data_IF_987176440296
#
_entry.id   IF_987176440296
#
_cell.length_a   1.000
_cell.length_b   1.000
_cell.length_c   1.000
_cell.angle_alpha   90.00
_cell.angle_beta   90.00
_cell.angle_gamma   90.00
#
_symmetry.space_group_name_H-M   'P 1'
#
loop_
_entity.id
_entity.type
_entity.pdbx_description
1 polymer ?
#
# COMPACT_ATOMS: atom_id res chain seq x y z
N UNK A 1 -16.69 26.57 -38.23
CA UNK A 1 -15.74 25.68 -37.90
C UNK A 1 -15.68 26.09 -35.91
N UNK A 2 -15.76 26.93 -35.32
CA UNK A 2 -15.98 27.19 -34.17
C UNK A 2 -17.12 26.78 -33.66
N UNK A 3 -18.18 27.02 -33.84
CA UNK A 3 -19.28 26.54 -33.51
C UNK A 3 -19.94 24.81 -33.27
N UNK A 4 -19.10 24.32 -34.48
CA UNK A 4 -19.33 23.15 -34.35
C UNK A 4 -18.53 22.51 -33.04
N UNK A 5 -17.20 22.82 -33.06
CA UNK A 5 -16.28 22.11 -32.15
C UNK A 5 -16.95 22.32 -30.71
N UNK A 6 -17.64 23.22 -30.39
CA UNK A 6 -18.21 23.69 -29.15
C UNK A 6 -19.63 22.72 -29.41
N UNK A 7 -20.21 23.08 -29.95
CA UNK A 7 -21.56 21.89 -30.02
C UNK A 7 -20.96 20.21 -30.61
N UNK A 8 -19.70 19.92 -30.69
CA UNK A 8 -18.72 18.65 -30.92
C UNK A 8 -18.47 17.88 -29.27
N UNK A 9 -18.08 19.09 -28.56
CA UNK A 9 -17.87 19.01 -26.93
C UNK A 9 -18.65 18.88 -26.03
N UNK A 10 -19.94 19.87 -26.71
CA UNK A 10 -21.46 19.22 -25.76
C UNK A 10 -22.23 18.47 -26.10
N UNK A 11 -21.70 17.63 -27.31
CA UNK A 11 -22.36 16.42 -27.37
C UNK A 11 -21.88 15.56 -27.31
N UNK A 12 -20.05 15.18 -27.00
CA UNK A 12 -19.23 14.50 -26.17
C UNK A 12 -19.57 14.64 -24.64
N UNK A 13 -20.21 15.35 -23.78
CA UNK A 13 -20.55 15.83 -22.58
C UNK A 13 -21.71 14.94 -22.70
N UNK A 14 -22.91 15.41 -23.21
CA UNK A 14 -23.96 14.44 -23.01
C UNK A 14 -24.51 13.09 -23.68
N UNK A 15 -23.19 12.60 -24.68
CA UNK A 15 -22.99 11.48 -25.12
C UNK A 15 -22.26 10.66 -24.50
N UNK A 16 -21.30 11.08 -23.83
CA UNK A 16 -21.28 10.04 -22.21
C UNK A 16 -22.60 9.61 -21.76
N UNK A 17 -23.13 8.48 -21.72
CA UNK A 17 -23.91 7.40 -20.67
C UNK A 17 -22.81 6.98 -19.46
N UNK A 18 -22.12 8.21 -18.86
CA UNK A 18 -21.48 8.35 -17.96
C UNK A 18 -22.23 7.44 -16.56
N UNK A 19 -22.58 6.47 -16.72
CA UNK A 19 -23.51 5.87 -15.72
C UNK A 19 -23.27 6.76 -13.89
N UNK A 20 -23.56 7.37 -13.56
CA UNK A 20 -23.26 7.46 -12.41
C UNK A 20 -22.12 6.83 -11.07
N UNK A 21 -21.11 7.39 -10.95
CA UNK A 21 -20.70 7.14 -10.56
C UNK A 21 -21.29 6.43 -8.90
N UNK A 22 -21.03 5.58 -8.28
CA UNK A 22 -20.94 4.92 -6.66
C UNK A 22 -20.78 5.71 -5.53
N UNK A 23 -21.51 6.29 -4.96
CA UNK A 23 -21.21 7.50 -4.17
C UNK A 23 -20.28 6.83 -2.90
N UNK A 24 -20.29 5.79 -2.95
CA UNK A 24 -19.71 4.45 -1.72
C UNK A 24 -18.54 4.19 -2.29
N UNK A 25 -17.69 4.25 -1.07
CA UNK A 25 -15.83 3.57 -1.64
C UNK A 25 -15.63 2.21 -1.94
N UNK A 26 -16.40 1.78 -0.66
CA UNK A 26 -16.88 0.37 -0.20
C UNK A 26 -17.88 -0.32 -0.39
N UNK A 27 -17.92 -1.51 -1.46
CA UNK A 27 -18.93 -2.37 -2.06
C UNK A 27 -18.53 -3.48 -1.07
N UNK A 28 -19.36 -3.68 0.03
CA UNK A 28 -19.78 -5.05 0.72
C UNK A 28 -20.01 -6.34 -0.13
N UNK A 29 -20.09 -6.25 -1.09
CA UNK A 29 -20.07 -7.36 -2.09
C UNK A 29 -21.88 -8.03 -1.78
N UNK A 30 -21.69 -8.46 -2.80
CA UNK A 30 -23.24 -9.46 -2.79
C UNK A 30 -22.86 -10.76 -1.22
N UNK A 31 -24.05 -10.92 -0.96
CA UNK A 31 -24.01 -12.24 0.22
C UNK A 31 -24.79 -13.37 -0.82
N UNK A 32 -23.79 -14.48 -0.98
CA UNK A 32 -24.16 -15.53 -1.33
C UNK A 32 -24.98 -16.48 -0.81
N UNK A 33 -25.31 -16.18 0.84
CA UNK A 33 -26.60 -16.98 1.09
C UNK A 33 -28.00 -16.24 1.17
N UNK A 34 -28.04 -14.96 1.16
CA UNK A 34 -29.13 -13.83 0.62
C UNK A 34 -29.64 -14.84 -0.94
N UNK A 35 -28.81 -15.04 -1.85
CA UNK A 35 -29.07 -15.47 -3.30
C UNK A 35 -29.89 -16.70 -3.33
N UNK A 36 -29.69 -17.70 -2.24
CA UNK A 36 -30.48 -18.93 -2.37
C UNK A 36 -32.15 -18.81 -2.42
N UNK A 37 -32.36 -18.01 -1.90
CA UNK A 37 -33.91 -17.26 -1.28
C UNK A 37 -34.39 -16.81 -3.27
N UNK A 38 -33.51 -16.23 -3.93
CA UNK A 38 -34.03 -15.71 -5.42
C UNK A 38 -33.64 -16.51 -6.52
N UNK A 39 -32.09 -16.83 -6.97
CA UNK A 39 -31.35 -17.18 -7.18
C UNK A 39 -32.27 -18.06 -8.62
N UNK A 40 -33.03 -18.93 -8.31
CA UNK A 40 -33.80 -19.48 -9.54
C UNK A 40 -35.31 -18.35 -10.06
N UNK A 41 -35.65 -17.46 -9.23
CA UNK A 41 -36.58 -16.30 -10.06
C UNK A 41 -36.20 -16.05 -11.45
N UNK A 42 -37.01 -15.51 -11.76
CA UNK A 42 -36.53 -14.71 -13.04
C UNK A 42 -36.77 -13.25 -12.31
N UNK A 43 -36.10 -12.42 -13.86
CA UNK A 43 -36.30 -10.65 -13.33
C UNK A 43 -37.57 -9.87 -13.27
N UNK A 44 -38.50 -10.88 -13.78
CA UNK A 44 -39.58 -10.23 -13.37
C UNK A 44 -40.32 -10.74 -11.96
N UNK A 45 -39.98 -11.77 -11.81
CA UNK A 45 -40.20 -11.99 -10.36
C UNK A 45 -39.73 -11.30 -9.24
N UNK A 46 -38.71 -10.87 -9.70
CA UNK A 46 -37.56 -9.80 -8.65
C UNK A 46 -38.14 -8.46 -8.66
N UNK A 47 -38.34 -8.01 -10.01
CA UNK A 47 -39.18 -6.69 -9.78
C UNK A 47 -40.68 -6.49 -9.29
N UNK A 48 -41.37 -7.92 -8.97
CA UNK A 48 -42.37 -8.18 -8.58
C UNK A 48 -42.84 -8.04 -6.94
N UNK A 49 -41.32 -9.02 -6.83
CA UNK A 49 -40.82 -8.76 -5.28
C UNK A 49 -40.86 -6.89 -4.65
N UNK A 50 -40.21 -6.30 -5.65
CA UNK A 50 -39.72 -5.00 -5.01
C UNK A 50 -40.79 -4.26 -5.13
N UNK A 51 -41.82 -4.68 -6.15
CA UNK A 51 -42.66 -3.78 -6.33
C UNK A 51 -44.40 -3.69 -5.66
N UNK A 52 -44.28 -5.05 -4.69
CA UNK A 52 -45.65 -5.56 -4.27
C UNK A 52 -45.30 -5.91 -2.94
N UNK A 53 -44.14 -5.75 -2.71
CA UNK A 53 -44.00 -5.74 -1.05
C UNK A 53 -44.58 -4.95 0.14
N UNK A 54 -44.91 -5.92 1.13
CA UNK A 54 -45.92 -5.65 2.01
C UNK A 54 -45.34 -5.63 3.52
N UNK A 55 -45.82 -5.91 4.95
CA UNK A 55 -45.21 -5.97 6.28
C UNK A 55 -45.13 -6.80 6.70
N UNK A 56 -45.81 -8.24 5.46
CA UNK A 56 -46.03 -9.44 5.90
C UNK A 56 -44.71 -10.15 5.52
N UNK A 57 -44.02 -9.64 3.98
CA UNK A 57 -43.12 -10.19 2.99
C UNK A 57 -41.83 -10.01 4.03
N UNK A 58 -40.67 -10.98 3.66
CA UNK A 58 -39.63 -11.49 4.69
C UNK A 58 -38.79 -10.03 4.04
N UNK A 59 -38.29 -9.09 5.12
CA UNK A 59 -36.90 -8.46 4.24
C UNK A 59 -36.02 -9.13 3.89
N UNK A 60 -35.04 -10.07 4.34
CA UNK A 60 -34.68 -10.76 3.51
C UNK A 60 -34.98 -11.29 2.03
N UNK A 61 -36.25 -11.94 1.95
CA UNK A 61 -36.62 -12.00 0.45
C UNK A 61 -36.61 -10.31 -0.50
N UNK A 62 -37.17 -9.44 0.21
CA UNK A 62 -37.13 -8.08 -0.36
C UNK A 62 -34.98 -7.48 -0.76
N UNK A 63 -34.63 -7.81 0.46
CA UNK A 63 -33.03 -7.73 0.02
C UNK A 63 -32.38 -8.20 -0.90
N UNK A 64 -32.81 -9.85 -1.18
CA UNK A 64 -32.21 -10.58 -2.18
C UNK A 64 -32.29 -10.23 -3.29
N UNK A 65 -33.71 -10.07 -3.06
CA UNK A 65 -34.05 -9.52 -4.69
C UNK A 65 -33.45 -8.33 -5.40
N UNK A 66 -33.40 -6.88 -4.70
CA UNK A 66 -32.91 -6.01 -4.41
C UNK A 66 -31.30 -6.20 -5.06
N UNK A 67 -30.43 -6.79 -4.42
CA UNK A 67 -29.42 -6.92 -4.65
C UNK A 67 -29.12 -7.70 -5.50
N UNK A 68 -29.81 -8.79 -5.88
CA UNK A 68 -29.66 -9.74 -7.19
C UNK A 68 -30.08 -8.81 -8.48
N UNK A 69 -30.88 -8.13 -8.56
CA UNK A 69 -31.06 -7.24 -9.21
C UNK A 69 -29.87 -6.40 -9.71
N UNK A 70 -29.28 -6.11 -8.57
CA UNK A 70 -28.76 -4.67 -8.80
C UNK A 70 -27.14 -5.64 -9.16
N UNK A 71 -26.64 -6.80 -8.45
CA UNK A 71 -25.66 -7.24 -9.45
C UNK A 71 -25.11 -8.37 -10.36
N UNK A 72 -26.80 -8.68 -10.47
CA UNK A 72 -26.64 -9.68 -12.03
C UNK A 72 -27.23 -9.36 -13.10
N UNK A 73 -27.82 -8.35 -13.16
CA UNK A 73 -28.82 -6.83 -14.00
C UNK A 73 -28.41 -6.00 -13.93
N UNK A 74 -27.53 -5.31 -13.29
CA UNK A 74 -27.34 -3.73 -13.49
C UNK A 74 -27.39 -3.55 -14.49
N UNK A 75 -27.04 -4.10 -15.42
CA UNK A 75 -26.80 -3.35 -16.67
C UNK A 75 -28.35 -3.24 -17.52
N UNK A 76 -29.34 -3.53 -17.01
CA UNK A 76 -30.89 -3.25 -17.81
C UNK A 76 -31.71 -3.11 -16.65
N UNK A 77 -31.44 -3.43 -15.59
CA UNK A 77 -32.24 -2.85 -14.12
C UNK A 77 -31.86 -1.50 -13.21
N UNK A 78 -30.97 -1.13 -13.36
CA UNK A 78 -30.65 0.01 -12.67
C UNK A 78 -31.52 1.21 -12.86
N UNK A 79 -32.05 1.62 -14.08
CA UNK A 79 -33.53 2.32 -13.91
C UNK A 79 -34.76 2.27 -13.34
N UNK A 80 -34.81 0.53 -13.16
CA UNK A 80 -36.22 -0.06 -12.37
C UNK A 80 -35.91 0.36 -11.10
N UNK A 81 -34.59 -0.22 -10.53
CA UNK A 81 -34.05 0.12 -9.24
C UNK A 81 -34.12 1.73 -8.51
N UNK A 82 -33.58 2.08 -9.33
CA UNK A 82 -33.83 4.16 -9.16
C UNK A 82 -35.22 4.33 -9.25
N UNK A 83 -35.82 3.97 -9.59
CA UNK A 83 -37.48 4.13 -9.65
C UNK A 83 -38.13 4.26 -8.97
N UNK A 84 -37.90 2.45 -8.08
CA UNK A 84 -38.72 1.55 -7.00
C UNK A 84 -38.20 1.21 -5.94
N UNK A 85 -36.78 1.85 -5.26
CA UNK A 85 -36.00 1.86 -4.19
C UNK A 85 -36.74 3.34 -3.45
N UNK A 86 -37.72 3.21 -2.87
CA UNK A 86 -38.52 4.31 -2.20
C UNK A 86 -39.00 4.20 -1.26
N UNK A 87 -38.48 3.36 -0.44
CA UNK A 87 -39.52 3.26 1.19
C UNK A 87 -39.18 4.58 1.84
N UNK A 88 -40.40 4.43 2.87
CA UNK A 88 -40.62 5.82 3.58
C UNK A 88 -40.68 5.05 4.46
N UNK A 89 -40.14 6.34 6.20
CA UNK A 89 -39.94 5.65 7.15
C UNK A 89 -41.28 6.45 7.58
N UNK A 90 -42.73 5.97 8.20
CA UNK A 90 -43.90 5.95 8.40
C UNK A 90 -44.58 5.17 9.83
N UNK A 91 -43.78 5.61 10.88
CA UNK A 91 -43.86 5.00 12.65
C UNK A 91 -45.43 5.31 12.88
N UNK A 92 -46.01 6.31 12.28
CA UNK A 92 -47.60 6.35 12.70
C UNK A 92 -48.11 5.49 12.67
N UNK A 93 -48.26 4.58 11.19
CA UNK A 93 -48.85 3.56 10.58
C UNK A 93 -48.15 2.33 11.36
N UNK A 94 -47.25 2.04 11.01
CA UNK A 94 -46.85 0.91 10.48
C UNK A 94 -46.50 -0.04 12.36
N UNK A 95 -47.21 -1.44 12.60
CA UNK A 95 -47.28 -1.97 13.49
C UNK A 95 -45.71 -1.87 13.58
N UNK A 96 -45.61 -1.81 15.02
CA UNK A 96 -44.61 -1.70 16.13
C UNK A 96 -43.64 -3.04 15.64
N UNK A 97 -43.85 -4.44 15.50
CA UNK A 97 -43.21 -5.36 14.92
C UNK A 97 -42.58 -5.29 13.80
N UNK A 98 -43.41 -4.39 12.79
CA UNK A 98 -42.82 -4.25 11.49
C UNK A 98 -42.01 -2.89 11.38
N UNK A 99 -41.69 -2.24 12.28
CA UNK A 99 -41.09 -0.95 12.46
C UNK A 99 -39.15 -1.12 12.13
N UNK A 100 -38.82 -2.21 12.62
CA UNK A 100 -37.62 -3.01 12.15
C UNK A 100 -37.38 -3.31 10.66
N UNK A 101 -38.38 -3.68 10.11
CA UNK A 101 -38.20 -4.58 9.34
C UNK A 101 -38.40 -2.84 8.04
N UNK A 102 -39.22 -2.54 8.07
CA UNK A 102 -39.05 -1.07 7.29
C UNK A 102 -37.86 -0.04 7.44
N UNK A 103 -37.18 -0.08 8.90
CA UNK A 103 -36.02 0.33 8.98
C UNK A 103 -34.68 -0.20 7.52
N UNK A 104 -34.85 -1.38 8.07
CA UNK A 104 -34.28 -2.71 6.67
C UNK A 104 -34.37 -2.21 5.88
N UNK A 105 -35.55 -2.51 5.30
CA UNK A 105 -35.82 -1.62 3.55
C UNK A 105 -35.61 -0.51 3.40
N UNK A 106 -35.41 0.32 4.74
CA UNK A 106 -34.93 1.47 4.31
C UNK A 106 -33.37 1.89 4.14
N UNK A 107 -32.54 1.02 4.90
CA UNK A 107 -31.32 1.40 4.36
C UNK A 107 -30.99 0.19 3.55
N UNK A 108 -31.50 -0.99 2.84
CA UNK A 108 -31.33 -1.36 1.60
C UNK A 108 -31.23 -0.65 0.61
N UNK A 109 -32.34 0.27 0.64
CA UNK A 109 -32.99 1.10 -0.47
C UNK A 109 -31.47 2.35 -0.64
N UNK A 110 -31.32 2.63 0.33
CA UNK A 110 -29.96 4.15 0.63
C UNK A 110 -28.68 3.13 -0.25
N UNK A 111 -28.56 1.81 0.38
CA UNK A 111 -27.50 0.94 0.31
C UNK A 111 -27.34 1.65 -1.57
N UNK A 112 -28.30 0.94 -2.19
CA UNK A 112 -28.27 0.44 -3.59
C UNK A 112 -28.57 1.82 -4.18
N UNK A 113 -29.44 2.58 -3.72
CA UNK A 113 -29.16 4.16 -4.36
C UNK A 113 -27.78 4.04 -4.58
N UNK A 114 -27.29 4.44 -3.55
CA UNK A 114 -25.88 5.01 -3.43
C UNK A 114 -25.00 4.27 -4.20
N UNK A 115 -24.77 2.60 -4.14
CA UNK A 115 -24.07 1.94 -4.76
C UNK A 115 -24.41 2.67 -6.70
N UNK A 116 -25.40 2.95 -7.22
CA UNK A 116 -26.03 3.52 -8.31
C UNK A 116 -25.88 4.86 -8.62
N UNK A 117 -25.02 5.72 -7.88
CA UNK A 117 -24.61 6.86 -7.73
C UNK A 117 -25.59 8.06 -7.65
N UNK A 118 -26.95 7.58 -7.05
CA UNK A 118 -28.01 8.56 -6.41
C UNK A 118 -28.15 9.47 -5.65
N UNK A 119 -28.44 10.58 -5.62
CA UNK A 119 -28.07 11.84 -4.59
C UNK A 119 -29.09 11.62 -3.36
N UNK A 120 -30.17 10.35 -3.70
CA UNK A 120 -31.10 10.84 -2.54
C UNK A 120 -30.85 9.09 -1.78
N UNK A 121 -29.79 8.74 -1.39
CA UNK A 121 -29.31 8.48 -1.06
C UNK A 121 -28.21 8.95 0.11
N UNK A 122 -27.75 10.04 0.01
CA UNK A 122 -27.25 11.13 1.29
C UNK A 122 -27.97 11.25 2.08
N UNK A 123 -29.37 11.62 1.74
CA UNK A 123 -30.78 12.10 2.75
C UNK A 123 -31.22 10.89 3.26
N UNK A 124 -31.64 9.78 2.25
CA UNK A 124 -31.59 8.62 3.37
C UNK A 124 -30.56 8.19 4.37
N UNK A 125 -29.32 8.57 4.07
CA UNK A 125 -27.97 8.12 4.93
C UNK A 125 -28.43 8.91 6.70
N UNK A 126 -28.48 10.64 6.05
CA UNK A 126 -28.74 11.47 7.46
C UNK A 126 -30.09 10.82 7.94
N UNK A 127 -30.78 10.45 7.74
CA UNK A 127 -32.27 9.61 8.31
C UNK A 127 -31.66 8.55 8.93
N UNK A 128 -31.15 8.23 8.72
CA UNK A 128 -30.85 6.61 9.35
C UNK A 128 -29.68 6.79 10.70
N UNK A 129 -28.76 8.01 10.22
CA UNK A 129 -27.38 8.84 10.84
C UNK A 129 -28.34 8.84 11.92
N UNK A 130 -29.55 9.98 12.30
CA UNK A 130 -30.01 10.98 13.16
C UNK A 130 -30.72 10.57 14.17
N UNK A 131 -31.27 9.14 13.66
CA UNK A 131 -31.83 7.74 14.30
C UNK A 131 -31.10 7.64 15.91
N UNK A 132 -31.03 7.72 16.80
CA UNK A 132 -30.24 7.15 17.88
C UNK A 132 -30.05 5.97 18.31
N UNK A 133 -31.61 5.36 18.02
CA UNK A 133 -31.63 3.88 17.80
C UNK A 133 -31.56 2.77 17.23
N UNK A 134 -31.38 3.72 15.78
CA UNK A 134 -31.22 2.76 14.40
C UNK A 134 -30.10 1.66 14.41
N UNK A 135 -30.42 0.34 14.29
CA UNK A 135 -29.30 -0.86 14.41
C UNK A 135 -27.88 -0.11 13.03
N UNK A 136 -28.51 0.81 12.10
CA UNK A 136 -27.97 1.03 10.88
C UNK A 136 -26.90 2.22 10.80
N UNK A 137 -27.19 2.87 12.58
CA UNK A 137 -26.67 4.62 12.64
C UNK A 137 -25.09 4.67 12.18
N UNK A 138 -24.48 3.89 12.58
CA UNK A 138 -22.99 3.80 12.37
C UNK A 138 -22.49 3.39 11.40
N UNK A 139 -23.43 2.42 10.34
CA UNK A 139 -23.08 2.38 8.82
C UNK A 139 -23.40 3.12 7.86
N UNK A 140 -24.15 4.27 8.59
CA UNK A 140 -24.84 5.14 7.66
C UNK A 140 -24.16 6.58 7.58
N UNK A 141 -23.60 6.66 9.07
CA UNK A 141 -22.32 7.69 9.11
C UNK A 141 -21.13 7.42 8.64
N UNK A 142 -20.28 5.96 8.26
CA UNK A 142 -19.26 5.49 7.74
C UNK A 142 -19.79 5.84 5.98
N UNK A 143 -20.87 5.54 5.31
CA UNK A 143 -21.33 5.61 3.80
C UNK A 143 -21.21 7.42 3.68
N UNK A 144 -21.87 8.14 4.91
CA UNK A 144 -21.57 9.64 4.60
C UNK A 144 -20.25 10.17 4.50
N UNK A 145 -19.18 9.62 5.30
CA UNK A 145 -17.91 9.99 5.43
C UNK A 145 -17.12 9.53 4.30
N UNK A 146 -17.61 8.32 3.36
CA UNK A 146 -17.10 7.62 2.28
C UNK A 146 -17.35 8.54 0.99
N UNK A 147 -18.44 9.32 1.06
CA UNK A 147 -19.39 10.84 -0.01
C UNK A 147 -18.62 11.88 0.40
N UNK A 148 -17.91 12.13 1.10
CA UNK A 148 -17.21 12.89 1.81
C UNK A 148 -18.73 14.28 2.66
N UNK A 149 -19.56 13.27 3.66
CA UNK A 149 -19.80 14.42 4.75
C UNK A 149 -19.45 13.58 6.10
N UNK A 150 -19.05 14.78 6.86
CA UNK A 150 -18.43 14.61 7.92
C UNK A 150 -19.41 15.31 9.29
N UNK A 151 -20.47 15.90 8.96
CA UNK A 151 -21.08 16.51 10.11
C UNK A 151 -21.76 15.48 11.77
N UNK A 152 -21.19 14.62 11.48
CA UNK A 152 -21.31 13.07 13.05
C UNK A 152 -19.72 13.29 13.39
N UNK A 153 -19.25 14.16 12.93
CA UNK A 153 -17.82 13.69 13.82
C UNK A 153 -17.81 13.97 15.11
N UNK A 154 -18.45 15.31 15.75
CA UNK A 154 -18.97 15.25 17.22
C UNK A 154 -19.24 14.19 17.91
N UNK A 155 -20.09 13.57 17.00
CA UNK A 155 -20.45 12.61 18.03
C UNK A 155 -19.98 11.16 17.99
N UNK A 156 -18.75 11.13 17.25
CA UNK A 156 -18.21 9.70 16.83
C UNK A 156 -16.75 9.95 18.31
N UNK A 157 -16.69 11.50 18.57
CA UNK A 157 -15.87 11.70 19.27
C UNK A 157 -16.29 11.78 20.96
N UNK A 158 -17.26 12.21 20.89
CA UNK A 158 -18.08 12.08 22.19
C UNK A 158 -17.77 10.77 22.48
N UNK A 159 -18.64 9.72 21.76
CA UNK A 159 -18.71 8.60 21.89
C UNK A 159 -17.21 7.72 22.55
N UNK A 160 -16.39 7.95 21.73
CA UNK A 160 -14.64 7.61 21.66
C UNK A 160 -14.37 7.92 23.55
N UNK A 161 -14.90 9.47 23.67
CA UNK A 161 -14.83 9.93 25.25
C UNK A 161 -15.63 9.24 26.38
N UNK A 162 -16.99 9.18 25.90
CA UNK A 162 -17.30 8.08 26.80
C UNK A 162 -17.09 6.77 27.32
N UNK A 163 -15.65 6.05 26.91
CA UNK A 163 -15.34 5.28 26.75
C UNK A 163 -15.93 3.90 26.02
N UNK A 164 -16.96 4.52 24.85
CA UNK A 164 -16.86 3.08 24.05
C UNK A 164 -16.04 3.05 22.80
N UNK A 165 -15.00 2.01 23.02
CA UNK A 165 -13.94 2.02 22.22
C UNK A 165 -14.57 0.77 21.50
N UNK A 166 -15.78 0.73 21.32
CA UNK A 166 -16.29 -0.03 19.72
C UNK A 166 -14.95 -0.05 18.23
N UNK A 167 -14.33 -1.40 17.81
CA UNK A 167 -13.36 -1.08 16.87
C UNK A 167 -13.85 -0.66 15.17
N UNK A 168 -15.77 -0.67 15.63
CA UNK A 168 -16.02 0.41 14.43
C UNK A 168 -16.28 1.87 14.62
N UNK A 169 -16.03 2.01 15.90
CA UNK A 169 -16.32 3.91 15.92
C UNK A 169 -14.69 4.09 15.77
N UNK A 170 -13.66 3.38 16.04
CA UNK A 170 -12.31 3.50 16.15
C UNK A 170 -12.00 3.46 14.06
N UNK A 171 -12.61 2.79 13.73
CA UNK A 171 -12.27 2.71 11.97
C UNK A 171 -12.93 3.96 11.81
N UNK A 172 -14.44 4.23 12.22
CA UNK A 172 -15.10 5.31 11.80
C UNK A 172 -14.20 6.25 12.05
N UNK A 173 -13.37 6.74 12.85
CA UNK A 173 -12.67 7.86 13.28
C UNK A 173 -11.96 8.38 12.47
N UNK A 174 -11.48 6.73 12.00
CA UNK A 174 -10.17 6.89 10.80
C UNK A 174 -10.46 7.25 9.75
N UNK A 175 -11.87 6.49 9.07
CA UNK A 175 -12.25 7.16 7.78
C UNK A 175 -12.04 8.76 7.74
N UNK A 176 -12.63 9.55 8.74
CA UNK A 176 -12.86 10.74 9.11
C UNK A 176 -11.51 11.70 8.69
N UNK A 177 -10.63 10.72 9.08
CA UNK A 177 -9.14 11.47 8.85
C UNK A 177 -8.88 12.13 7.23
N UNK A 178 -9.50 11.63 6.41
CA UNK A 178 -9.51 12.03 5.04
C UNK A 178 -10.10 13.73 4.97
N UNK A 179 -10.96 13.86 6.11
CA UNK A 179 -11.07 15.57 5.78
C UNK A 179 -10.00 16.21 7.08
N UNK A 180 -9.26 16.99 6.05
CA UNK A 180 -7.86 17.97 6.38
C UNK A 180 -8.33 18.80 8.12
N UNK A 181 -9.70 19.18 8.10
CA UNK A 181 -9.99 19.85 9.39
C UNK A 181 -10.10 19.09 10.44
N UNK A 182 -10.15 17.95 10.51
CA UNK A 182 -9.83 16.66 11.82
C UNK A 182 -8.83 15.65 11.89
N UNK A 183 -8.29 15.95 10.63
CA UNK A 183 -6.84 15.19 10.62
C UNK A 183 -6.18 14.89 11.96
N UNK A 184 -5.59 15.93 11.99
CA UNK A 184 -5.08 16.30 12.99
C UNK A 184 -5.46 15.68 14.55
N UNK A 185 -6.28 16.28 15.17
CA UNK A 185 -6.95 15.87 16.08
C UNK A 185 -6.97 13.88 16.41
N UNK A 186 -7.51 13.91 15.35
CA UNK A 186 -8.39 11.75 14.81
C UNK A 186 -6.48 11.60 15.20
N UNK A 187 -5.88 11.80 14.62
CA UNK A 187 -4.43 11.43 14.58
C UNK A 187 -4.15 11.04 16.02
N UNK A 188 -4.26 12.10 16.71
CA UNK A 188 -3.88 12.06 18.61
C UNK A 188 -4.48 11.13 19.07
N UNK A 189 -6.13 11.16 18.91
CA UNK A 189 -6.70 10.69 19.48
C UNK A 189 -6.36 8.61 18.92
N UNK A 190 -5.90 7.96 18.04
CA UNK A 190 -6.38 7.22 17.50
C UNK A 190 -4.30 6.75 18.09
N UNK A 191 -3.26 7.85 18.35
CA UNK A 191 -2.11 7.76 18.88
C UNK A 191 -2.34 7.27 20.53
N UNK A 192 -3.19 7.90 21.01
CA UNK A 192 -3.81 7.20 22.73
C UNK A 192 -4.31 6.29 22.32
N UNK A 193 -4.73 5.69 21.63
CA UNK A 193 -5.55 4.33 21.85
C UNK A 193 -4.18 3.27 21.54
N UNK A 194 -3.20 3.73 21.00
CA UNK A 194 -1.64 2.73 20.40
C UNK A 194 -1.15 3.03 21.93
N UNK A 195 -0.85 3.99 22.37
CA UNK A 195 -0.10 4.14 23.68
C UNK A 195 -0.91 3.84 24.67
N UNK A 196 -2.28 3.31 24.99
CA UNK A 196 -2.88 2.36 26.03
C UNK A 196 -2.94 1.40 25.91
N UNK A 197 -2.49 0.82 24.76
CA UNK A 197 -2.34 -0.98 24.95
C UNK A 197 -0.90 -1.53 25.35
N UNK A 198 -1.13 -2.94 26.30
CA UNK A 198 0.18 -3.06 27.21
C UNK A 198 1.10 -3.94 26.79
N UNK A 199 -0.19 -4.79 25.39
CA UNK A 199 0.90 -5.71 24.53
C UNK A 199 1.06 -5.71 23.38
N UNK A 200 2.28 -5.99 22.64
CA UNK A 200 2.25 -5.73 21.21
C UNK A 200 1.40 -5.92 20.20
N UNK A 201 0.23 -7.26 20.37
CA UNK A 201 -0.77 -7.31 19.68
C UNK A 201 -1.84 -6.26 19.74
N UNK A 202 -1.91 -6.25 20.86
CA UNK A 202 -3.01 -4.39 21.08
C UNK A 202 -2.09 -3.58 20.63
N UNK A 203 -1.26 -3.15 20.65
CA UNK A 203 -0.42 -1.87 19.76
C UNK A 203 -0.33 -2.11 18.39
N UNK A 204 -0.18 -3.37 17.45
CA UNK A 204 -0.13 -3.19 16.29
C UNK A 204 -1.98 -3.02 15.67
N UNK A 205 -2.62 -3.72 16.64
CA UNK A 205 -4.22 -3.55 16.15
C UNK A 205 -4.83 -2.59 16.27
N UNK A 206 -4.15 -1.50 17.54
CA UNK A 206 -4.51 -0.41 17.30
C UNK A 206 -4.37 0.79 16.29
N UNK A 207 -2.71 0.18 15.57
CA UNK A 207 -1.63 1.51 14.85
C UNK A 207 -2.91 1.14 13.85
N UNK A 208 -3.43 0.31 12.95
CA UNK A 208 -3.45 -0.39 11.85
C UNK A 208 -5.09 0.73 11.38
N UNK A 209 -5.71 1.37 12.81
CA UNK A 209 -6.41 2.62 12.37
C UNK A 209 -5.87 3.91 11.95
N UNK A 210 -4.49 3.78 12.60
CA UNK A 210 -3.54 5.11 11.95
C UNK A 210 -3.02 5.49 10.09
N UNK A 211 -3.74 3.71 9.33
CA UNK A 211 -2.81 3.31 8.13
C UNK A 211 -4.34 4.60 7.53
N UNK A 212 -4.80 5.03 7.53
CA UNK A 212 -5.79 6.31 6.54
C UNK A 212 -5.10 7.43 6.81
N UNK A 213 -4.12 7.44 7.64
CA UNK A 213 -3.16 8.93 7.50
C UNK A 213 -2.31 8.67 7.10
N UNK A 214 -1.83 9.19 6.15
CA UNK A 214 -0.18 8.77 5.22
C UNK A 214 0.58 9.12 6.32
N UNK A 215 1.62 8.04 6.37
CA UNK A 215 3.04 7.66 7.30
C UNK A 215 2.45 7.52 9.22
N UNK A 216 1.14 7.83 9.67
CA UNK A 216 1.13 7.93 10.61
C UNK A 216 1.23 6.63 11.54
N UNK A 217 0.96 5.63 10.81
CA UNK A 217 1.19 4.28 11.26
C UNK A 217 2.49 3.66 11.20
N UNK A 218 3.41 3.92 10.24
CA UNK A 218 4.79 3.89 10.37
C UNK A 218 5.42 4.69 11.61
N UNK A 219 5.34 6.04 11.21
CA UNK A 219 6.34 6.96 12.97
C UNK A 219 5.74 6.07 13.85
N UNK A 220 4.63 5.60 14.58
CA UNK A 220 4.33 5.05 15.97
C UNK A 220 4.98 4.21 16.25
N UNK A 221 4.20 3.08 15.03
CA UNK A 221 5.10 1.80 15.03
C UNK A 221 7.11 1.66 14.84
N UNK A 222 7.38 2.51 14.25
CA UNK A 222 9.07 2.68 14.44
C UNK A 222 9.35 3.41 15.72
N UNK A 223 8.29 3.83 16.60
CA UNK A 223 9.08 4.38 17.66
C UNK A 223 9.21 3.07 18.81
N UNK A 224 7.82 2.56 18.32
CA UNK A 224 8.03 1.09 19.35
C UNK A 224 8.80 0.10 18.93
N UNK A 225 9.20 -0.28 17.74
CA UNK A 225 10.43 -1.04 17.10
C UNK A 225 11.54 -0.80 17.77
N UNK A 226 11.72 0.97 18.15
CA UNK A 226 12.92 1.02 18.52
C UNK A 226 13.19 1.09 20.01
N UNK A 227 12.08 0.80 20.54
CA UNK A 227 11.99 0.86 22.33
C UNK A 227 11.39 -0.34 22.62
N UNK A 228 11.46 -1.78 22.18
CA UNK A 228 10.91 -2.85 22.84
C UNK A 228 12.10 -3.45 21.62
N UNK A 229 12.30 -4.98 22.06
CA UNK A 229 13.06 -6.38 22.46
C UNK A 229 12.60 -7.82 21.65
N UNK A 230 13.05 -8.34 21.31
CA UNK A 230 12.58 -10.07 21.07
C UNK A 230 11.37 -10.07 19.86
N UNK A 231 10.89 -10.55 20.37
CA UNK A 231 9.59 -11.03 19.59
C UNK A 231 8.46 -9.66 19.69
N UNK A 232 8.74 -8.70 20.26
CA UNK A 232 8.22 -7.77 20.12
C UNK A 232 8.31 -6.69 19.19
N UNK A 233 9.49 -6.42 19.04
CA UNK A 233 10.51 -5.70 18.11
C UNK A 233 10.03 -6.25 16.94
N UNK A 234 10.41 -7.52 16.52
CA UNK A 234 10.25 -8.82 15.16
C UNK A 234 8.52 -8.36 14.48
N UNK A 235 7.74 -8.32 15.86
CA UNK A 235 6.34 -8.78 14.89
C UNK A 235 6.18 -6.88 14.24
N UNK A 236 6.53 -5.92 15.41
CA UNK A 236 6.67 -4.57 15.17
C UNK A 236 6.88 -4.14 13.17
N UNK A 237 8.64 -4.93 13.27
CA UNK A 237 9.64 -4.81 12.41
C UNK A 237 8.40 -5.56 10.57
N UNK A 238 7.86 -6.50 11.08
CA UNK A 238 7.60 -6.91 10.14
C UNK A 238 6.06 -6.14 9.63
N UNK A 239 5.19 -5.97 10.40
CA UNK A 239 3.84 -4.86 10.76
C UNK A 239 4.59 -3.81 9.47
N UNK A 240 5.48 -3.19 9.87
CA UNK A 240 6.00 -1.73 9.47
C UNK A 240 6.29 -2.23 7.93
N UNK A 241 6.97 -3.56 7.53
CA UNK A 241 7.32 -3.54 6.66
C UNK A 241 6.17 -3.94 5.05
N UNK A 242 4.83 -4.04 5.86
CA UNK A 242 3.46 -4.23 5.36
C UNK A 242 3.43 -2.84 4.49
N UNK A 243 3.58 -1.56 5.50
CA UNK A 243 3.22 -0.25 4.95
C UNK A 243 4.61 0.68 4.34
N UNK A 244 5.65 0.31 4.69
CA UNK A 244 6.98 0.80 4.76
C UNK A 244 8.10 -0.22 4.69
N UNK A 245 8.32 -1.00 3.12
CA UNK A 245 8.71 -1.88 3.24
C UNK A 245 10.35 -1.57 2.81
N UNK A 246 10.34 -0.59 1.96
CA UNK A 246 11.97 0.31 1.37
C UNK A 246 12.55 0.95 2.83
N UNK A 247 11.68 1.71 3.93
CA UNK A 247 12.37 1.58 5.12
C UNK A 247 13.45 0.38 5.64
N UNK A 248 12.34 -0.86 5.22
CA UNK A 248 13.50 -1.84 5.72
C UNK A 248 14.43 -2.43 6.24
N UNK A 249 15.52 -1.89 5.08
CA UNK A 249 17.49 -1.81 5.23
C UNK A 249 17.59 -1.07 6.32
N UNK A 250 17.55 -0.10 6.53
CA UNK A 250 17.48 0.95 7.99
C UNK A 250 17.25 0.47 8.99
N UNK A 251 15.74 -0.07 9.15
CA UNK A 251 15.26 -0.86 10.36
C UNK A 251 16.57 -1.97 10.56
N UNK A 252 16.57 -2.91 9.81
CA UNK A 252 17.56 -4.23 9.85
C UNK A 252 18.67 -3.75 10.69
N UNK A 253 19.25 -2.57 9.64
CA UNK A 253 20.44 -2.47 10.18
C UNK A 253 20.47 -1.25 11.55
N UNK A 254 19.29 -0.96 12.42
CA UNK A 254 19.19 -1.15 14.08
C UNK A 254 19.00 -1.99 14.18
N UNK A 255 18.14 -3.06 13.90
CA UNK A 255 18.08 -4.29 14.71
C UNK A 255 18.87 -5.14 15.12
N UNK A 256 19.49 -5.24 13.90
CA UNK A 256 21.20 -5.88 13.62
C UNK A 256 21.80 -5.67 14.90
N UNK A 257 21.94 -4.22 15.02
CA UNK A 257 23.04 -3.78 16.15
C UNK A 257 22.35 -3.68 17.36
N UNK A 258 21.21 -4.03 17.93
CA UNK A 258 20.46 -3.27 19.14
C UNK A 258 19.51 -5.02 19.67
N UNK A 259 19.31 -6.03 18.59
CA UNK A 259 19.01 -6.99 19.05
C UNK A 259 19.60 -8.62 20.01
N UNK A 260 19.14 -8.51 20.98
CA UNK A 260 20.61 -9.68 21.78
C UNK A 260 19.92 -10.97 21.55
N UNK A 261 18.40 -11.36 21.19
CA UNK A 261 18.14 -12.37 20.93
C UNK A 261 18.27 -13.23 19.51
N UNK A 262 19.48 -13.66 19.57
CA UNK A 262 20.23 -14.59 18.00
C UNK A 262 18.83 -14.60 16.92
N UNK A 263 17.80 -15.54 17.76
CA UNK A 263 16.81 -16.34 17.20
C UNK A 263 16.17 -14.96 16.56
N UNK A 264 16.16 -14.18 17.26
CA UNK A 264 15.20 -13.02 16.51
C UNK A 264 16.31 -12.20 15.69
N UNK A 265 17.30 -11.91 16.25
CA UNK A 265 18.47 -10.54 14.96
C UNK A 265 18.71 -11.68 14.09
N UNK A 266 18.68 -12.78 13.51
CA UNK A 266 18.90 -13.26 12.07
C UNK A 266 17.76 -12.74 11.36
N UNK A 267 16.36 -12.93 11.89
CA UNK A 267 15.37 -12.86 11.42
C UNK A 267 15.39 -11.31 10.51
N UNK A 268 15.86 -10.07 10.91
CA UNK A 268 16.22 -8.54 10.24
C UNK A 268 17.22 -9.03 8.75
N UNK A 269 17.63 -10.11 8.91
CA UNK A 269 18.40 -10.36 7.57
C UNK A 269 18.19 -11.16 6.58
N UNK A 270 17.14 -10.76 5.39
CA UNK A 270 16.74 -12.00 4.39
C UNK A 270 18.02 -12.25 3.61
N UNK A 271 17.79 -13.21 3.25
CA UNK A 271 18.81 -14.27 1.96
C UNK A 271 18.71 -13.43 0.79
N UNK A 272 19.63 -12.93 0.19
CA UNK A 272 19.85 -12.39 -1.36
C UNK A 272 18.96 -13.25 -2.65
N UNK A 273 18.45 -14.55 -2.27
CA UNK A 273 17.66 -15.08 -3.27
C UNK A 273 16.13 -14.71 -2.18
N UNK A 274 15.26 -14.57 -1.47
CA UNK A 274 14.16 -13.78 -0.90
C UNK A 274 14.31 -12.22 -1.67
N UNK A 275 15.27 -11.36 -1.32
CA UNK A 275 15.27 -10.30 -1.64
C UNK A 275 15.44 -9.94 -3.31
N UNK A 276 15.73 -11.12 -4.19
CA UNK A 276 15.89 -11.07 -5.97
C UNK A 276 14.16 -11.58 -6.26
N UNK A 277 13.27 -12.41 -5.42
CA UNK A 277 12.58 -13.22 -5.89
C UNK A 277 11.31 -13.33 -5.43
N UNK A 278 11.17 -12.55 -3.75
CA UNK A 278 9.93 -11.74 -3.28
C UNK A 278 9.57 -10.38 -3.05
N UNK A 279 8.20 -10.20 -4.05
CA UNK A 279 7.82 -8.80 -4.06
C UNK A 279 7.70 -7.88 -2.86
N UNK A 280 7.50 -8.91 -1.57
CA UNK A 280 7.22 -8.08 -0.34
C UNK A 280 8.64 -7.78 0.17
N UNK A 281 9.88 -7.58 0.33
CA UNK A 281 11.24 -7.54 0.17
C UNK A 281 11.43 -6.46 -0.81
N UNK A 282 12.40 -5.47 0.02
CA UNK A 282 12.88 -4.45 -0.16
C UNK A 282 14.04 -4.92 -1.41
N UNK A 283 14.08 -4.30 -2.64
CA UNK A 283 15.46 -4.10 -3.28
C UNK A 283 17.10 -3.82 -2.49
N UNK A 284 16.49 -2.69 -1.74
CA UNK A 284 17.43 -2.01 -1.43
C UNK A 284 18.26 -2.73 -0.23
N UNK A 285 17.91 -3.85 -0.24
CA UNK A 285 18.90 -4.48 1.00
C UNK A 285 20.29 -5.20 0.09
N UNK A 286 20.43 -4.59 -1.26
CA UNK A 286 21.72 -5.20 -2.02
C UNK A 286 22.06 -3.48 -2.63
N UNK A 287 21.78 -2.53 -1.83
CA UNK A 287 22.67 -1.80 -2.23
C UNK A 287 23.78 -1.50 -1.44
N UNK A 288 24.93 -0.58 -2.12
CA UNK A 288 26.63 -0.33 -1.09
C UNK A 288 26.42 0.09 0.08
N UNK A 289 25.38 0.90 0.20
CA UNK A 289 25.17 1.12 1.71
C UNK A 289 24.89 0.24 3.18
N UNK A 290 24.15 -1.02 2.45
CA UNK A 290 23.03 -1.86 3.40
C UNK A 290 24.58 -3.25 2.98
N UNK A 291 25.14 -3.33 2.01
CA UNK A 291 26.35 -4.37 2.23
C UNK A 291 27.46 -3.75 2.79
N UNK A 292 27.67 -2.92 3.29
CA UNK A 292 28.82 -2.07 3.82
C UNK A 292 28.61 -2.00 4.99
N UNK A 293 27.16 -1.94 5.71
CA UNK A 293 27.10 -2.23 6.78
C UNK A 293 26.83 -3.42 7.17
N UNK A 294 26.37 -4.57 6.76
CA UNK A 294 26.97 -5.90 6.52
C UNK A 294 28.26 -6.59 6.71
N UNK A 295 29.11 -5.77 5.55
CA UNK A 295 30.52 -6.39 6.05
C UNK A 295 31.11 -5.85 7.17
N UNK A 296 30.75 -4.63 8.20
CA UNK A 296 31.25 -4.31 8.92
C UNK A 296 30.62 -4.86 10.06
N UNK A 297 29.39 -5.39 10.29
CA UNK A 297 28.56 -5.71 11.31
C UNK A 297 29.00 -6.96 12.01
N UNK A 298 29.54 -6.41 13.23
CA UNK A 298 30.34 -7.11 14.64
C UNK A 298 29.27 -8.11 15.16
N UNK A 299 29.87 -9.16 14.84
CA UNK A 299 29.01 -10.25 15.59
C UNK A 299 30.07 -11.16 16.42
N UNK A 300 30.45 -11.44 17.59
CA UNK A 300 31.25 -11.77 18.63
C UNK A 300 31.35 -13.26 18.26
N UNK A 301 30.39 -14.21 18.30
CA UNK A 301 29.67 -15.66 18.64
C UNK A 301 29.79 -15.66 16.76
N UNK A 302 30.78 -16.31 16.82
CA UNK A 302 30.78 -17.48 14.91
C UNK A 302 30.11 -18.42 14.73
N UNK A 303 29.56 -18.94 15.75
CA UNK A 303 28.50 -20.58 15.71
C UNK A 303 27.01 -19.20 15.92
N UNK A 304 27.04 -18.59 15.99
CA UNK A 304 25.34 -18.05 16.29
C UNK A 304 24.54 -17.63 15.03
N UNK A 305 23.59 -17.62 14.68
CA UNK A 305 22.35 -17.59 12.86
C UNK A 305 22.89 -16.50 12.81
N UNK A 306 22.59 -15.56 13.05
CA UNK A 306 22.76 -14.46 12.49
C UNK A 306 24.84 -14.74 12.02
N UNK A 307 25.44 -15.10 12.63
CA UNK A 307 27.03 -14.85 11.66
C UNK A 307 26.72 -15.57 10.56
N UNK A 308 26.18 -16.83 10.92
CA UNK A 308 26.15 -17.53 9.53
C UNK A 308 25.58 -17.30 8.28
N UNK A 309 24.06 -16.76 8.79
CA UNK A 309 23.17 -16.12 7.40
C UNK A 309 23.73 -14.39 7.11
N UNK A 310 24.69 -13.89 7.84
CA UNK A 310 25.46 -12.52 6.87
C UNK A 310 26.68 -13.21 6.28
N UNK A 311 27.45 -14.15 7.00
CA UNK A 311 28.48 -14.75 5.89
C UNK A 311 27.87 -15.34 4.68
N UNK A 312 26.97 -15.92 4.46
CA UNK A 312 25.99 -16.74 2.98
C UNK A 312 25.74 -15.59 2.45
N UNK A 313 25.15 -14.85 2.97
CA UNK A 313 24.48 -13.03 2.50
C UNK A 313 25.61 -12.69 1.65
N UNK A 314 26.96 -12.32 2.59
CA UNK A 314 28.26 -11.77 1.92
C UNK A 314 28.81 -12.87 0.66
N UNK A 315 28.73 -13.73 0.82
CA UNK A 315 29.05 -14.89 -0.39
C UNK A 315 28.29 -14.74 -1.43
N UNK A 316 27.00 -14.61 -1.41
CA UNK A 316 25.80 -14.93 -2.46
C UNK A 316 25.13 -13.53 -3.45
N UNK A 317 25.39 -12.56 -2.39
CA UNK A 317 24.76 -11.28 -3.37
C UNK A 317 25.13 -11.43 -4.62
N UNK A 318 24.26 -10.63 -5.06
CA UNK A 318 24.76 -10.14 -6.50
C UNK A 318 24.34 -8.57 -6.47
N UNK A 319 24.63 -7.52 -7.05
CA UNK A 319 23.99 -6.17 -7.60
C UNK A 319 22.57 -6.63 -8.47
N UNK A 320 21.52 -5.97 -8.12
CA UNK A 320 20.43 -5.64 -8.54
C UNK A 320 20.25 -5.65 -10.11
N UNK A 321 19.50 -6.87 -10.93
CA UNK A 321 19.57 -5.90 -12.09
C UNK A 321 18.65 -5.25 -12.53
N UNK A 322 18.84 -3.92 -13.42
CA UNK A 322 18.02 -2.82 -13.25
C UNK A 322 17.46 -3.38 -14.27
N UNK A 323 15.76 -2.62 -13.91
CA UNK A 323 14.31 -2.86 -14.85
C UNK A 323 14.79 -2.58 -16.13
N UNK A 324 14.44 -3.50 -17.22
CA UNK A 324 14.76 -3.32 -19.03
C UNK A 324 14.67 -2.08 -19.15
N UNK A 325 13.07 -1.27 -18.49
CA UNK A 325 12.90 -0.08 -18.86
C UNK A 325 13.90 1.14 -18.51
N UNK A 326 14.99 1.03 -17.36
CA UNK A 326 15.73 2.05 -17.11
C UNK A 326 16.80 1.76 -18.35
N UNK A 327 17.13 3.72 -18.75
CA UNK A 327 18.05 3.89 -20.08
C UNK A 327 18.88 3.97 -19.39
N UNK A 328 20.11 3.48 -20.79
CA UNK A 328 21.26 2.84 -20.58
C UNK A 328 22.00 4.40 -19.95
N UNK A 329 22.05 5.49 -20.25
CA UNK A 329 22.22 6.77 -19.62
C UNK A 329 22.08 6.92 -18.08
N UNK A 330 20.93 6.99 -17.64
CA UNK A 330 20.68 6.37 -16.63
C UNK A 330 21.73 5.12 -15.37
N UNK A 331 21.23 4.23 -16.26
CA UNK A 331 22.86 3.30 -15.75
C UNK A 331 24.15 3.55 -15.82
N UNK A 332 24.53 4.25 -16.87
CA UNK A 332 25.78 4.75 -16.45
C UNK A 332 25.80 5.99 -15.51
N UNK A 333 25.15 6.87 -15.27
CA UNK A 333 25.03 7.78 -14.39
C UNK A 333 25.32 6.86 -12.72
N UNK A 334 24.53 6.13 -12.45
CA UNK A 334 24.29 5.25 -11.57
C UNK A 334 25.62 4.07 -11.52
N UNK A 335 26.63 3.90 -12.58
CA UNK A 335 27.43 2.99 -12.16
C UNK A 335 28.63 4.15 -12.02
N UNK A 336 28.38 5.56 -12.30
CA UNK A 336 29.58 6.75 -12.21
C UNK A 336 29.32 6.84 -10.38
N UNK A 337 28.35 6.79 -10.33
CA UNK A 337 27.97 7.38 -8.28
C UNK A 337 28.06 5.96 -7.42
N UNK A 338 28.50 4.65 -7.88
CA UNK A 338 28.86 3.67 -7.68
C UNK A 338 30.17 3.94 -7.04
N UNK A 339 30.99 4.13 -8.22
CA UNK A 339 32.75 4.69 -8.21
C UNK A 339 32.72 5.02 -6.80
N UNK A 340 31.79 6.53 -6.80
CA UNK A 340 32.23 7.07 -5.40
C UNK A 340 31.35 6.39 -4.23
N UNK A 341 30.57 5.23 -4.23
CA UNK A 341 30.37 4.61 -2.98
C UNK A 341 31.22 4.05 -2.96
N UNK A 342 31.78 3.04 -3.46
CA UNK A 342 33.15 1.96 -3.59
C UNK A 342 34.16 2.78 -3.10
N UNK A 343 34.37 3.97 -3.43
CA UNK A 343 35.93 4.70 -2.68
C UNK A 343 35.67 5.02 -1.65
N UNK A 344 34.35 5.48 -1.40
CA UNK A 344 33.96 5.96 0.52
C UNK A 344 34.36 4.88 1.64
N UNK A 345 33.48 3.57 0.78
CA UNK A 345 33.63 2.28 1.14
C UNK A 345 34.75 1.59 1.64
N UNK A 346 36.21 1.98 0.98
CA UNK A 346 37.55 1.69 0.41
C UNK A 346 37.25 -0.19 -0.20
N UNK A 347 36.46 0.42 -0.71
CA UNK A 347 35.82 -0.84 -1.85
C UNK A 347 37.38 -1.32 -2.97
N UNK A 348 37.69 0.05 -3.20
CA UNK A 348 38.21 0.94 -4.01
C UNK A 348 39.58 1.27 -3.68
N UNK A 349 40.95 1.29 -4.62
CA UNK A 349 41.85 1.69 -4.56
C UNK A 349 41.90 3.30 -4.18
N UNK A 350 43.43 4.05 -4.51
CA UNK A 350 43.14 5.43 -4.46
C UNK A 350 42.58 6.06 -5.39
N UNK A 351 42.82 7.68 -5.03
CA UNK A 351 41.58 8.49 -6.02
C UNK A 351 41.87 8.30 -6.99
N UNK A 352 43.79 8.25 -7.80
CA UNK A 352 44.27 8.22 -9.21
C UNK A 352 43.12 7.15 -9.73
N UNK A 353 42.78 5.90 -9.54
CA UNK A 353 42.52 4.87 -10.16
C UNK A 353 40.99 5.07 -10.32
N UNK A 354 40.14 5.66 -9.10
CA UNK A 354 38.62 5.99 -9.27
C UNK A 354 38.80 7.16 -10.42
N UNK A 355 39.23 8.40 -10.29
CA UNK A 355 39.33 8.98 -11.20
C UNK A 355 39.60 8.95 -13.01
N UNK A 356 40.43 7.56 -13.05
CA UNK A 356 40.63 6.88 -14.24
C UNK A 356 39.60 5.82 -14.57
N UNK A 357 38.51 5.48 -13.86
CA UNK A 357 37.47 4.41 -13.43
C UNK A 357 36.53 6.10 -14.40
N UNK A 358 36.08 6.93 -13.50
CA UNK A 358 35.18 7.95 -13.73
C UNK A 358 35.29 8.69 -15.52
N UNK A 359 36.73 8.82 -15.69
CA UNK A 359 36.96 9.14 -16.47
C UNK A 359 36.69 7.98 -18.33
N UNK A 360 36.79 6.89 -18.20
CA UNK A 360 36.20 6.24 -18.97
C UNK A 360 34.85 5.95 -19.05
N UNK A 361 33.78 5.94 -17.75
CA UNK A 361 32.42 5.74 -18.09
C UNK A 361 32.14 7.72 -18.77
N UNK A 362 32.52 8.63 -18.30
CA UNK A 362 32.32 9.92 -19.10
C UNK A 362 32.34 9.97 -20.13
N UNK A 363 33.48 9.61 -20.89
CA UNK A 363 33.65 9.29 -22.24
C UNK A 363 32.73 8.31 -22.91
N UNK A 364 32.31 7.25 -22.46
CA UNK A 364 31.14 6.13 -22.73
C UNK A 364 29.79 7.06 -22.87
N UNK A 365 29.48 7.89 -21.72
CA UNK A 365 28.51 8.72 -21.66
C UNK A 365 28.22 9.63 -23.04
N UNK A 366 29.58 10.44 -23.27
CA UNK A 366 29.41 10.93 -24.03
C UNK A 366 28.85 10.71 -25.74
N UNK A 367 29.93 9.52 -25.88
CA UNK A 367 29.63 8.97 -27.10
C UNK A 367 27.78 7.87 -27.50
N UNK A 368 27.37 8.17 -25.90
CA UNK A 368 25.91 7.40 -26.30
C UNK A 368 25.36 8.56 -26.40
N UNK A 369 25.27 9.46 -26.01
CA UNK A 369 24.74 11.38 -26.28
C UNK A 369 24.71 11.44 -27.63
N UNK A 370 25.98 11.17 -28.17
CA UNK A 370 25.95 11.59 -29.30
C UNK A 370 25.70 10.82 -30.88
N UNK A 371 24.77 9.22 -30.12
CA UNK A 371 24.54 8.27 -30.89
C UNK A 371 25.37 7.13 -31.36
N UNK A 372 26.42 7.18 -30.69
CA UNK A 372 27.58 6.48 -31.05
C UNK A 372 27.29 5.26 -29.83
N UNK A 373 26.48 4.05 -29.93
CA UNK A 373 26.37 3.02 -28.87
C UNK A 373 27.46 2.20 -29.08
N UNK A 374 28.20 1.90 -30.26
CA UNK A 374 29.43 0.67 -30.18
C UNK A 374 30.92 1.72 -29.72
N UNK A 375 30.68 2.86 -29.48
CA UNK A 375 32.11 3.47 -28.82
C UNK A 375 31.90 3.23 -27.78
N UNK A 376 30.20 3.91 -27.08
CA UNK A 376 29.91 3.84 -25.86
C UNK A 376 30.39 2.78 -25.61
N UNK A 377 29.46 1.46 -25.69
CA UNK A 377 30.04 -0.02 -25.64
C UNK A 377 31.46 -0.55 -25.31
N UNK A 378 32.56 -0.02 -26.34
CA UNK A 378 33.60 -0.26 -25.91
C UNK A 378 34.58 0.01 -24.72
N UNK A 379 34.43 1.48 -24.73
CA UNK A 379 34.37 1.99 -23.60
C UNK A 379 33.68 1.65 -21.61
N UNK A 380 32.27 0.99 -22.23
CA UNK A 380 32.25 0.35 -20.84
C UNK A 380 32.82 -0.75 -20.60
N UNK A 381 33.52 -1.46 -21.45
CA UNK A 381 33.83 -2.65 -21.68
C UNK A 381 35.52 -2.46 -21.13
N UNK A 382 36.24 -1.87 -21.64
CA UNK A 382 37.09 -1.35 -20.85
C UNK A 382 37.46 -0.75 -19.57
N UNK A 383 36.10 -0.13 -18.94
CA UNK A 383 36.07 0.14 -17.65
C UNK A 383 35.99 -1.32 -16.74
N UNK A 384 34.99 -2.29 -17.45
CA UNK A 384 34.57 -3.64 -16.41
C UNK A 384 36.12 -3.99 -16.80
N UNK A 385 37.01 -4.56 -17.66
CA UNK A 385 38.28 -5.18 -17.78
C UNK A 385 39.42 -5.14 -16.87
N UNK A 386 39.32 -3.75 -16.71
CA UNK A 386 39.86 -2.69 -16.03
C UNK A 386 39.73 -2.92 -14.25
N UNK A 387 38.29 -2.95 -14.31
CA UNK A 387 37.92 -3.53 -12.86
C UNK A 387 38.10 -4.64 -12.40
N UNK A 388 37.93 -5.77 -13.35
CA UNK A 388 37.94 -7.36 -13.10
C UNK A 388 39.74 -7.31 -12.79
N UNK A 389 40.71 -6.97 -13.99
CA UNK A 389 42.10 -7.04 -13.82
C UNK A 389 42.76 -6.22 -12.56
N UNK A 390 42.35 -5.52 -12.07
CA UNK A 390 43.00 -5.22 -11.09
C UNK A 390 42.18 -5.86 -9.39
N UNK A 391 41.31 -6.41 -9.39
CA UNK A 391 40.34 -7.51 -8.56
C UNK A 391 41.42 -8.91 -8.78
N UNK A 392 41.56 -8.86 -9.79
CA UNK A 392 42.35 -10.43 -9.50
C UNK A 392 43.80 -10.50 -9.26
N UNK A 393 44.54 -8.85 -9.35
CA UNK A 393 46.13 -8.30 -9.55
C UNK A 393 46.12 -8.05 -8.13
N UNK A 394 45.23 -8.08 -7.20
CA UNK A 394 45.01 -7.61 -5.38
C UNK A 394 45.77 -8.00 -4.56
N UNK A 395 46.65 -9.38 -4.60
CA UNK A 395 47.61 -9.96 -4.19
C UNK A 395 49.14 -9.17 -4.07
N UNK A 396 48.63 -8.08 -5.15
CA UNK A 396 50.33 -7.53 -5.53
C UNK A 396 50.58 -5.90 -4.88
N UNK A 397 51.48 -5.44 -4.34
CA UNK A 397 51.50 -4.57 -3.31
C UNK A 397 51.53 -3.31 -3.97
N UNK A 398 50.54 -3.24 -4.98
CA UNK A 398 50.07 -2.08 -5.64
C UNK A 398 48.91 -1.16 -4.86
N UNK A 399 48.83 0.33 -4.55
CA UNK A 399 48.01 0.96 -4.14
C UNK A 399 46.66 0.79 -4.52
N UNK A 400 46.52 0.29 -6.28
CA UNK A 400 45.72 0.12 -6.72
C UNK A 400 44.75 -1.18 -6.12
N UNK A 401 43.87 -1.24 -5.61
CA UNK A 401 42.84 -2.73 -5.47
C UNK A 401 41.25 -2.67 -5.65
N UNK A 402 40.36 -3.62 -5.61
CA UNK A 402 39.30 -3.55 -5.87
C UNK A 402 39.19 -4.65 -4.86
N UNK A 403 37.80 -4.55 -4.10
CA UNK A 403 37.73 -5.61 -3.08
C UNK A 403 36.52 -6.44 -3.76
N UNK A 404 35.95 -7.87 -3.19
CA UNK A 404 34.91 -8.45 -3.83
C UNK A 404 33.69 -7.65 -3.99
N UNK A 405 33.33 -6.70 -2.61
CA UNK A 405 31.96 -6.34 -3.16
C UNK A 405 32.43 -4.97 -4.15
N UNK A 406 33.50 -4.15 -4.08
CA UNK A 406 33.65 -3.09 -5.11
C UNK A 406 33.66 -3.97 -6.42
N UNK A 407 34.04 -4.69 -7.08
CA UNK A 407 34.20 -6.14 -7.78
C UNK A 407 32.91 -5.88 -8.24
N UNK A 408 31.47 -7.02 -7.36
CA UNK A 408 30.60 -6.87 -7.68
C UNK A 408 29.73 -5.93 -7.81
N UNK A 409 29.66 -5.07 -7.51
CA UNK A 409 29.05 -3.63 -7.78
C UNK A 409 29.44 -3.06 -9.13
N UNK A 410 30.69 -2.92 -9.42
CA UNK A 410 31.43 -2.07 -10.75
C UNK A 410 31.21 -3.37 -11.59
N UNK A 411 31.88 -4.80 -11.67
CA UNK A 411 31.46 -5.39 -13.02
C UNK A 411 30.35 -5.79 -13.36
N UNK A 412 29.17 -5.88 -12.36
CA UNK A 412 28.03 -6.71 -12.63
C UNK A 412 27.06 -5.32 -13.25
N UNK A 413 27.17 -4.35 -12.82
CA UNK A 413 26.63 -3.26 -13.31
C UNK A 413 27.00 -2.80 -14.80
N UNK A 414 28.55 -3.01 -14.89
CA UNK A 414 28.85 -2.63 -16.33
C UNK A 414 28.48 -3.62 -17.48
N UNK A 415 28.30 -4.92 -16.81
CA UNK A 415 27.84 -5.98 -17.35
C UNK A 415 26.39 -5.63 -18.05
N UNK A 416 25.53 -5.16 -17.19
CA UNK A 416 24.09 -4.96 -17.72
C UNK A 416 23.98 -3.89 -18.72
N UNK A 417 25.27 -2.90 -18.32
CA UNK A 417 24.73 -1.87 -19.46
C UNK A 417 25.56 -2.63 -21.07
N UNK A 418 26.82 -3.42 -21.08
CA UNK A 418 26.81 -3.93 -21.81
C UNK A 418 26.05 -5.21 -22.84
N UNK A 419 25.22 -5.78 -21.61
CA UNK A 419 23.86 -6.58 -22.65
C UNK A 419 22.50 -5.64 -22.99
N UNK A 420 22.90 -4.37 -22.78
CA UNK A 420 21.71 -3.73 -23.46
C UNK A 420 21.99 -2.53 -25.14
N UNK A 421 23.46 -2.46 -25.01
CA UNK A 421 24.17 -1.76 -26.39
C UNK A 421 24.62 -2.66 -27.20
N UNK A 422 23.71 -4.09 -27.51
CA UNK A 422 24.02 -4.68 -28.54
C UNK A 422 24.29 -4.35 -29.81
#
# INVERSE_FOLDING_TARGET
MKYLIKIFFVYLFLASNSKPQSLWLVDYGYDPQLNYLVENLSVDSLKSIVLNDDWAQSTLLYEAAVTRLYYFHKETESQFLLNNLNTEIDSATTPLPAISSEWYKYYTDAYILGLLGSPVAIEKMRVIADDENNFYRLRAMSHLAEAGYYEYYNYLKNEYYSGNKDPYILNLLSWYSRNENYRDEIKTILKNEVYSKSDYFGVMYSAHYLGFIPGAEVEILDEFFRNTTGKARYEYFFQIGIYDKDGQPERSMFALQNEVNDTFRVEYLPTPYKILNWSSISKRYLEPKFINFINNLSIADTNSATYQVRKYFLLTYTPIKPDSMTPSNDLLINLYNYVDSVVTYNWLGDLTFSNELKSILNTAKTNLQNGDSLACRVNVKEFQDLVDNVYKDSLNTDPRFVTIEGWKFLYWDAQYILDRLH
#
